data_IF_758831135514
#
_entry.id   IF_758831135514
#
_cell.length_a   1.000
_cell.length_b   1.000
_cell.length_c   1.000
_cell.angle_alpha   90.00
_cell.angle_beta   90.00
_cell.angle_gamma   90.00
#
_symmetry.space_group_name_H-M   'P 1'
#
loop_
_entity.id
_entity.type
_entity.pdbx_description
1 polymer ?
#
# COMPACT_ATOMS: atom_id res chain seq x y z
N UNK A 1 -23.44 24.06 3.84
CA UNK A 1 -22.62 22.46 4.12
C UNK A 1 -23.51 21.79 3.39
N UNK A 2 -22.97 21.11 2.20
CA UNK A 2 -23.45 19.95 1.52
C UNK A 2 -23.35 18.90 2.00
N UNK A 3 -24.21 18.18 2.87
CA UNK A 3 -23.97 16.53 3.31
C UNK A 3 -24.31 15.68 1.98
N UNK A 4 -23.25 15.19 2.02
CA UNK A 4 -23.22 14.02 1.00
C UNK A 4 -23.12 12.17 1.47
N UNK A 5 -22.43 11.69 2.70
CA UNK A 5 -23.31 10.69 2.79
C UNK A 5 -22.49 10.25 3.95
N UNK A 6 -23.43 9.13 4.99
CA UNK A 6 -22.81 8.81 5.91
C UNK A 6 -21.87 7.87 5.93
N UNK A 7 -21.13 7.65 7.26
CA UNK A 7 -19.61 6.32 7.13
C UNK A 7 -19.77 6.19 8.60
N UNK A 8 -19.03 5.06 8.86
CA UNK A 8 -18.10 5.25 9.85
C UNK A 8 -16.70 5.19 10.24
N UNK A 9 -16.35 5.64 11.42
CA UNK A 9 -15.18 6.28 11.32
C UNK A 9 -14.24 6.30 12.79
N UNK A 10 -13.08 6.26 12.89
CA UNK A 10 -12.70 6.05 14.38
C UNK A 10 -12.09 7.46 15.13
N UNK A 11 -12.77 7.52 16.71
CA UNK A 11 -12.03 8.27 16.94
C UNK A 11 -10.47 9.01 17.46
N UNK A 12 -10.52 9.69 16.96
CA UNK A 12 -9.04 10.24 17.30
C UNK A 12 -8.41 9.78 18.56
N UNK A 13 -8.67 9.75 19.96
CA UNK A 13 -8.34 10.10 21.64
C UNK A 13 -8.15 8.67 21.80
N UNK A 14 -9.53 7.72 21.08
CA UNK A 14 -10.24 6.03 22.04
C UNK A 14 -9.96 5.14 20.95
N UNK A 15 -10.26 5.87 19.61
CA UNK A 15 -10.07 4.75 18.46
C UNK A 15 -11.38 3.50 18.27
N UNK A 16 -12.45 4.35 19.03
CA UNK A 16 -13.87 3.44 18.99
C UNK A 16 -14.70 3.63 17.38
N UNK A 17 -14.78 3.16 16.96
CA UNK A 17 -15.72 3.48 15.93
C UNK A 17 -17.08 4.29 16.17
N UNK A 18 -17.16 5.10 15.47
CA UNK A 18 -18.03 6.36 15.69
C UNK A 18 -18.28 6.79 14.45
N UNK A 19 -19.87 7.03 14.47
CA UNK A 19 -20.44 7.75 12.94
C UNK A 19 -20.11 8.89 13.05
N UNK A 20 -19.46 8.91 11.10
CA UNK A 20 -19.08 9.83 10.34
C UNK A 20 -19.76 10.08 9.30
N UNK A 21 -20.08 10.98 8.62
CA UNK A 21 -20.29 11.62 7.76
C UNK A 21 -19.28 12.34 6.77
N UNK A 22 -19.51 12.63 5.62
CA UNK A 22 -18.38 13.14 4.58
C UNK A 22 -19.54 14.29 4.11
N UNK A 23 -18.76 15.70 3.48
CA UNK A 23 -19.39 16.79 3.43
C UNK A 23 -18.74 17.82 2.69
N UNK A 24 -19.31 18.73 2.32
CA UNK A 24 -18.72 20.15 1.60
C UNK A 24 -18.47 21.08 2.25
N UNK A 25 -16.88 21.35 2.59
CA UNK A 25 -17.16 23.16 3.03
C UNK A 25 -15.82 23.73 2.58
N UNK A 26 -16.10 25.09 1.89
CA UNK A 26 -14.98 25.94 1.68
C UNK A 26 -14.23 25.00 0.44
N UNK A 27 -14.93 24.32 -0.70
CA UNK A 27 -14.71 23.83 -1.51
C UNK A 27 -13.91 22.46 -1.54
N UNK A 28 -13.89 22.54 0.05
CA UNK A 28 -12.74 21.05 0.37
C UNK A 28 -13.84 19.95 0.73
N UNK A 29 -13.66 19.01 0.42
CA UNK A 29 -14.31 17.12 1.17
C UNK A 29 -13.55 17.23 2.15
N UNK A 30 -14.76 17.02 3.47
CA UNK A 30 -14.59 16.77 4.63
C UNK A 30 -14.98 15.68 5.09
N UNK A 31 -14.08 15.17 6.15
CA UNK A 31 -15.03 13.97 7.04
C UNK A 31 -15.18 14.79 8.36
N UNK A 32 -16.39 14.65 8.88
CA UNK A 32 -16.78 14.93 10.42
C UNK A 32 -17.49 13.67 11.21
N UNK A 33 -16.92 14.14 12.48
CA UNK A 33 -16.94 13.01 13.13
C UNK A 33 -17.35 13.23 14.50
N UNK A 34 -18.34 12.73 15.55
CA UNK A 34 -18.62 12.97 16.68
C UNK A 34 -18.60 11.52 17.66
N UNK A 35 -17.69 11.28 18.20
CA UNK A 35 -17.24 10.90 19.74
C UNK A 35 -18.02 11.09 21.03
N UNK A 36 -18.76 10.49 21.28
CA UNK A 36 -19.84 10.54 22.51
C UNK A 36 -18.92 11.20 23.87
N UNK A 37 -17.44 10.72 23.71
CA UNK A 37 -16.80 10.81 24.67
C UNK A 37 -15.77 12.15 24.63
N UNK A 38 -15.37 12.50 23.90
CA UNK A 38 -14.74 13.06 23.13
C UNK A 38 -15.04 14.85 22.37
N UNK A 39 -16.30 14.63 21.63
CA UNK A 39 -16.74 15.49 21.16
C UNK A 39 -16.54 15.39 19.32
N UNK A 40 -16.86 16.57 18.63
CA UNK A 40 -16.88 16.94 17.56
C UNK A 40 -15.03 17.28 17.01
N UNK A 41 -14.75 16.51 15.56
CA UNK A 41 -13.96 16.71 15.21
C UNK A 41 -14.04 16.20 13.31
N UNK A 42 -13.23 16.98 12.78
CA UNK A 42 -13.16 17.15 10.97
C UNK A 42 -11.89 16.87 11.08
N UNK A 43 -11.69 16.43 10.07
CA UNK A 43 -10.52 16.03 8.64
C UNK A 43 -10.72 16.80 7.41
N UNK A 44 -9.74 16.86 6.22
CA UNK A 44 -9.42 16.96 5.02
C UNK A 44 -9.81 16.03 4.68
N UNK A 45 -10.42 15.42 3.68
CA UNK A 45 -10.03 14.20 2.44
C UNK A 45 -9.66 14.49 1.17
N UNK A 46 -10.43 15.82 0.73
CA UNK A 46 -9.29 16.15 -0.12
C UNK A 46 -9.81 17.78 -0.78
N UNK A 47 -8.88 18.36 -1.13
CA UNK A 47 -8.66 20.11 -0.98
C UNK A 47 -9.84 20.59 -2.48
N UNK A 48 -10.23 19.38 -2.92
CA UNK A 48 -10.89 19.77 -4.22
C UNK A 48 -12.12 18.89 -4.40
N UNK A 49 -13.08 19.21 -4.09
CA UNK A 49 -14.70 18.70 -3.93
C UNK A 49 -15.15 18.30 -4.95
N UNK A 50 -15.12 18.86 -6.31
CA UNK A 50 -15.65 17.91 -7.55
C UNK A 50 -14.56 17.29 -7.89
N UNK A 51 -13.56 17.46 -7.65
CA UNK A 51 -12.46 16.19 -8.06
C UNK A 51 -12.74 14.99 -7.00
N UNK A 52 -12.97 15.17 -6.21
CA UNK A 52 -13.23 13.71 -4.97
C UNK A 52 -14.36 13.07 -5.17
N UNK A 53 -16.13 14.03 -5.99
CA UNK A 53 -16.95 13.68 -6.51
C UNK A 53 -16.91 13.12 -7.66
N UNK A 54 -16.17 13.72 -8.54
CA UNK A 54 -15.79 12.46 -10.05
C UNK A 54 -14.94 10.96 -9.41
N UNK A 55 -14.40 10.83 -7.97
CA UNK A 55 -13.74 9.71 -8.21
C UNK A 55 -15.02 9.04 -7.19
N UNK A 56 -15.64 8.42 -8.76
CA UNK A 56 -16.62 7.01 -8.13
C UNK A 56 -16.06 5.95 -7.31
N UNK A 57 -16.46 6.04 -6.55
CA UNK A 57 -16.18 4.40 -5.70
C UNK A 57 -17.35 3.25 -5.48
N UNK A 58 -16.82 2.14 -6.75
CA UNK A 58 -17.35 1.52 -6.84
C UNK A 58 -17.13 0.06 -6.26
N UNK A 59 -17.09 -0.48 -5.31
CA UNK A 59 -17.21 -1.84 -4.24
C UNK A 59 -16.55 -2.98 -5.14
N UNK A 60 -15.44 -3.55 -5.20
CA UNK A 60 -14.94 -4.56 -6.33
C UNK A 60 -14.34 -5.66 -5.70
N UNK A 61 -14.81 -6.89 -5.72
CA UNK A 61 -13.58 -8.12 -5.24
C UNK A 61 -12.26 -7.58 -5.00
N UNK A 62 -11.75 -8.07 -3.76
CA UNK A 62 -10.11 -7.48 -3.67
C UNK A 62 -8.91 -7.73 -4.48
N UNK A 63 -8.34 -7.09 -4.97
CA UNK A 63 -7.29 -7.28 -5.67
C UNK A 63 -6.21 -8.58 -5.58
N UNK A 64 -6.09 -8.52 -4.48
CA UNK A 64 -5.07 -9.85 -3.97
C UNK A 64 -5.30 -10.01 -2.59
N UNK A 65 -5.41 -10.77 -1.95
CA UNK A 65 -5.39 -11.74 -0.61
C UNK A 65 -3.63 -11.37 -0.39
N UNK A 66 -3.46 -10.36 1.14
CA UNK A 66 -2.19 -10.21 1.37
C UNK A 66 -1.57 -11.38 2.63
N UNK A 67 -0.53 -11.56 2.32
CA UNK A 67 -0.38 -12.99 3.21
C UNK A 67 0.74 -11.97 4.00
N UNK A 68 1.08 -12.16 5.22
CA UNK A 68 2.03 -11.19 6.11
C UNK A 68 2.97 -12.57 6.34
N UNK A 69 4.53 -12.21 5.98
CA UNK A 69 5.26 -13.71 5.75
C UNK A 69 6.39 -13.47 6.66
N UNK A 70 6.42 -12.17 7.67
CA UNK A 70 7.83 -11.91 8.39
C UNK A 70 7.27 -10.95 8.80
N UNK A 71 8.12 -10.56 10.15
CA UNK A 71 8.04 -8.90 10.50
C UNK A 71 9.60 -8.66 10.52
N UNK A 72 10.44 -9.36 9.76
CA UNK A 72 11.96 -9.10 10.04
C UNK A 72 12.29 -8.18 8.38
N UNK A 73 12.98 -6.99 8.84
CA UNK A 73 13.79 -6.28 7.18
C UNK A 73 14.96 -6.42 7.40
N UNK A 74 15.81 -5.79 5.95
CA UNK A 74 16.75 -5.66 6.30
C UNK A 74 17.12 -4.39 6.27
N UNK A 75 16.36 -3.47 5.90
CA UNK A 75 16.69 -2.39 6.19
C UNK A 75 15.96 -1.27 7.81
N UNK A 76 16.30 -0.04 7.91
CA UNK A 76 15.82 1.10 8.99
C UNK A 76 14.99 2.00 8.18
N UNK A 77 14.41 2.08 7.67
CA UNK A 77 13.45 3.20 7.26
C UNK A 77 12.73 4.40 8.25
N UNK A 78 13.44 5.42 8.24
CA UNK A 78 12.25 6.55 8.94
C UNK A 78 11.24 6.48 8.61
N UNK A 79 10.70 6.32 7.56
CA UNK A 79 9.36 6.06 7.19
C UNK A 79 8.57 4.25 7.11
N UNK A 80 8.70 3.68 7.98
CA UNK A 80 8.76 2.73 8.07
C UNK A 80 7.42 2.85 8.78
N UNK A 81 6.44 1.84 8.27
CA UNK A 81 4.91 1.95 8.95
C UNK A 81 4.74 0.28 9.76
N UNK A 82 5.53 -0.47 9.09
CA UNK A 82 5.53 -1.82 9.58
C UNK A 82 6.56 -2.30 10.75
N UNK A 83 7.13 -1.14 11.06
CA UNK A 83 8.03 -0.76 12.47
C UNK A 83 8.29 -2.50 12.63
N UNK A 84 9.82 -2.81 11.91
CA UNK A 84 10.18 -4.25 11.85
C UNK A 84 10.41 -5.04 13.28
N UNK A 85 10.56 -6.39 13.60
CA UNK A 85 11.54 -6.66 14.47
C UNK A 85 12.45 -8.14 14.26
N UNK A 86 13.46 -7.61 14.11
CA UNK A 86 14.69 -8.78 13.38
C UNK A 86 14.57 -9.92 14.43
N UNK A 87 14.45 -9.72 15.45
CA UNK A 87 13.85 -10.97 16.51
C UNK A 87 12.86 -11.93 16.39
N UNK A 88 12.04 -11.47 16.09
CA UNK A 88 11.04 -12.19 15.47
C UNK A 88 11.21 -13.36 14.59
N UNK A 89 10.39 -14.79 14.85
CA UNK A 89 10.33 -16.07 14.28
C UNK A 89 8.98 -15.56 13.47
N UNK A 90 9.77 -16.07 11.93
CA UNK A 90 8.97 -16.18 10.84
C UNK A 90 7.81 -17.31 11.02
N UNK A 91 6.70 -16.79 10.71
CA UNK A 91 5.74 -18.65 10.47
C UNK A 91 5.99 -19.20 9.52
N UNK A 92 5.74 -20.83 9.98
CA UNK A 92 6.18 -22.11 9.18
C UNK A 92 5.50 -21.57 8.18
N UNK A 93 5.85 -22.77 7.10
CA UNK A 93 4.81 -22.45 5.91
C UNK A 93 3.83 -23.04 5.70
N UNK A 94 3.80 -24.39 6.57
CA UNK A 94 2.33 -25.30 6.88
C UNK A 94 1.39 -24.17 7.83
N UNK A 95 1.90 -23.05 8.52
CA UNK A 95 1.03 -22.12 8.82
C UNK A 95 0.47 -21.35 7.80
N UNK A 96 1.37 -20.76 7.07
CA UNK A 96 0.87 -19.92 6.12
C UNK A 96 0.34 -20.53 5.06
N UNK A 97 0.42 -21.66 4.61
CA UNK A 97 -0.27 -22.52 3.72
C UNK A 97 -2.34 -22.82 4.33
N UNK A 98 -1.96 -23.14 5.47
CA UNK A 98 -3.53 -23.23 6.20
C UNK A 98 -3.97 -21.87 6.21
N UNK A 99 -3.48 -20.62 6.11
CA UNK A 99 -3.88 -19.23 5.95
C UNK A 99 -4.35 -19.46 4.78
N UNK A 100 -3.22 -19.40 3.74
CA UNK A 100 -4.21 -19.75 2.10
C UNK A 100 -5.74 -20.18 1.58
N UNK A 101 -5.36 -21.54 2.43
CA UNK A 101 -6.30 -22.66 2.47
C UNK A 101 -7.52 -22.07 2.84
N UNK A 102 -7.24 -21.42 4.02
CA UNK A 102 -8.80 -20.89 3.97
C UNK A 102 -9.36 -19.60 3.51
N UNK A 103 -8.94 -19.13 2.55
CA UNK A 103 -9.67 -17.70 1.34
C UNK A 103 -10.35 -18.41 0.27
N UNK A 104 -11.53 -17.83 0.32
CA UNK A 104 -12.24 -18.38 -1.04
C UNK A 104 -11.23 -18.29 -2.17
N UNK A 105 -11.29 -19.33 -2.77
CA UNK A 105 -10.87 -19.67 -4.30
C UNK A 105 -11.80 -19.21 -5.62
N UNK A 106 -11.49 -17.87 -5.64
CA UNK A 106 -11.94 -16.62 -6.43
C UNK A 106 -10.39 -16.47 -7.60
N UNK A 107 -9.81 -16.68 -7.38
CA UNK A 107 -8.90 -16.78 -8.65
C UNK A 107 -8.10 -15.04 -8.41
N UNK A 108 -8.17 -14.52 -7.35
CA UNK A 108 -7.39 -13.42 -6.71
C UNK A 108 -6.07 -14.02 -6.25
N UNK A 109 -4.59 -13.49 -6.71
CA UNK A 109 -3.66 -13.54 -6.19
C UNK A 109 -3.51 -13.39 -4.83
N UNK A 110 -2.19 -14.56 -4.58
CA UNK A 110 -1.56 -13.88 -2.90
C UNK A 110 -0.31 -12.76 -2.97
N UNK A 111 -0.48 -12.26 -2.37
CA UNK A 111 0.26 -10.93 -2.17
C UNK A 111 1.35 -11.57 -1.22
N UNK A 112 2.44 -11.68 -1.18
CA UNK A 112 3.50 -11.90 0.05
C UNK A 112 4.34 -10.62 0.63
N UNK A 113 3.72 -10.40 1.72
CA UNK A 113 3.98 -9.24 2.05
C UNK A 113 5.04 -9.03 3.66
N UNK A 114 4.41 -8.08 4.70
CA UNK A 114 5.24 -8.01 5.77
C UNK A 114 6.24 -7.16 5.85
N UNK A 115 7.38 -7.09 6.56
CA UNK A 115 8.52 -5.86 6.63
C UNK A 115 9.39 -6.21 5.52
N UNK A 116 9.89 -7.21 5.19
CA UNK A 116 10.36 -7.66 3.91
C UNK A 116 10.53 -8.92 3.54
N UNK A 117 9.97 -9.85 2.20
CA UNK A 117 9.82 -11.14 2.05
C UNK A 117 10.69 -11.19 1.58
N UNK A 118 11.92 -10.80 1.30
CA UNK A 118 12.75 -11.20 0.61
C UNK A 118 14.36 -11.93 1.69
N UNK A 119 14.32 -11.42 2.90
CA UNK A 119 14.97 -11.70 4.24
C UNK A 119 14.74 -13.36 4.76
N UNK A 120 13.48 -13.86 4.17
CA UNK A 120 13.22 -15.48 4.47
C UNK A 120 13.83 -16.09 3.54
N UNK A 121 14.65 -17.10 3.92
CA UNK A 121 15.35 -18.10 3.63
C UNK A 121 14.63 -19.40 2.62
N UNK A 122 13.56 -19.38 2.81
CA UNK A 122 12.62 -20.56 2.40
C UNK A 122 12.09 -19.68 1.43
N UNK A 123 11.54 -18.67 1.20
CA UNK A 123 10.97 -17.39 0.27
C UNK A 123 10.32 -18.57 -1.33
N UNK A 124 11.59 -19.00 -1.69
CA UNK A 124 11.02 -19.86 -2.93
C UNK A 124 10.18 -21.05 -2.90
N UNK A 125 10.64 -21.47 -1.62
CA UNK A 125 10.25 -23.04 -1.32
C UNK A 125 8.53 -22.56 -0.94
N UNK A 126 8.29 -20.76 -0.26
CA UNK A 126 7.07 -21.18 -0.17
C UNK A 126 6.17 -20.84 -1.23
N UNK A 127 6.75 -19.73 -1.94
CA UNK A 127 6.16 -19.60 -3.63
C UNK A 127 5.72 -20.66 -4.18
N UNK A 128 6.51 -21.96 -4.44
CA UNK A 128 5.95 -23.21 -4.78
C UNK A 128 5.03 -23.76 -3.97
N UNK A 129 4.88 -23.95 -2.68
CA UNK A 129 4.68 -24.69 -2.24
C UNK A 129 2.73 -24.15 -2.22
N UNK A 130 2.27 -22.55 -2.35
CA UNK A 130 1.09 -22.03 -2.36
C UNK A 130 0.85 -22.48 -3.91
N UNK A 131 1.55 -22.61 -4.92
CA UNK A 131 1.36 -22.85 -6.13
C UNK A 131 0.99 -24.32 -6.59
N UNK A 132 1.19 -24.79 -5.41
CA UNK A 132 1.04 -26.13 -5.60
C UNK A 132 0.11 -26.70 -4.82
N UNK A 133 -0.69 -25.81 -4.43
CA UNK A 133 -2.12 -26.21 -3.69
C UNK A 133 -3.10 -26.75 -4.13
N UNK A 134 -3.80 -27.80 -4.06
CA UNK A 134 -5.64 -27.82 -4.88
C UNK A 134 -6.07 -26.82 -5.21
N UNK A 135 -6.25 -26.92 -6.53
CA UNK A 135 -7.60 -25.49 -7.10
C UNK A 135 -6.91 -25.00 -8.19
N UNK A 136 -6.95 -23.78 -7.98
CA UNK A 136 -6.40 -22.85 -9.14
C UNK A 136 -5.02 -22.69 -9.14
N UNK A 137 -4.44 -22.77 -10.34
CA UNK A 137 -3.09 -21.85 -9.55
C UNK A 137 -2.83 -20.69 -9.52
N UNK A 138 -2.48 -20.12 -8.37
CA UNK A 138 -2.57 -19.10 -7.64
C UNK A 138 -1.35 -18.04 -8.42
N UNK A 139 -1.39 -17.21 -8.80
CA UNK A 139 -0.76 -16.26 -8.89
C UNK A 139 0.00 -15.59 -7.71
N UNK A 140 1.15 -15.76 -7.41
CA UNK A 140 1.97 -14.96 -6.28
C UNK A 140 2.93 -13.93 -6.70
N UNK A 141 2.40 -12.66 -5.73
CA UNK A 141 3.14 -11.35 -5.69
C UNK A 141 3.92 -11.25 -4.76
N UNK A 142 5.32 -11.13 -4.89
CA UNK A 142 6.43 -10.94 -3.96
C UNK A 142 6.19 -9.13 -4.14
N UNK A 143 6.17 -8.21 -2.69
CA UNK A 143 6.08 -7.08 -2.48
C UNK A 143 7.40 -7.06 -1.84
N UNK A 144 8.48 -5.99 -2.64
CA UNK A 144 10.20 -6.39 -2.04
C UNK A 144 10.28 -4.90 -2.11
N UNK A 145 11.50 -4.50 -1.16
CA UNK A 145 12.15 -3.46 -1.25
C UNK A 145 13.38 -3.57 -2.41
N UNK A 146 13.47 -4.73 -2.76
CA UNK A 146 14.52 -5.28 -3.82
C UNK A 146 15.85 -5.21 -3.38
N UNK A 147 16.19 -4.46 -2.17
CA UNK A 147 17.92 -4.94 -1.89
C UNK A 147 18.44 -6.41 -1.93
N UNK A 148 18.04 -7.28 -1.65
CA UNK A 148 18.45 -8.88 -1.34
C UNK A 148 18.38 -9.24 -3.38
N UNK A 149 17.71 -8.23 -4.15
CA UNK A 149 17.84 -9.11 -5.50
C UNK A 149 18.86 -8.42 -6.05
N UNK A 150 19.69 -6.97 -5.26
CA UNK A 150 20.85 -6.93 -6.27
C UNK A 150 21.84 -8.22 -5.96
N UNK A 151 21.83 -9.14 -5.58
CA UNK A 151 22.82 -10.23 -5.47
C UNK A 151 22.19 -11.09 -6.43
N UNK A 152 23.03 -11.20 -7.28
CA UNK A 152 22.73 -12.21 -8.47
C UNK A 152 22.43 -13.72 -8.08
N UNK A 153 22.77 -14.07 -7.36
CA UNK A 153 22.89 -15.69 -6.58
C UNK A 153 21.74 -16.05 -6.15
N UNK A 154 21.30 -14.87 -5.32
CA UNK A 154 19.84 -14.84 -4.66
C UNK A 154 19.05 -14.42 -5.88
N UNK A 155 18.58 -13.71 -6.57
CA UNK A 155 17.63 -13.70 -7.56
C UNK A 155 17.28 -14.54 -8.81
N UNK A 156 18.32 -15.74 -8.87
CA UNK A 156 18.17 -16.28 -9.58
C UNK A 156 17.52 -17.58 -9.22
N UNK A 157 17.69 -17.84 -7.58
CA UNK A 157 16.64 -18.84 -7.28
C UNK A 157 15.56 -18.85 -7.75
N UNK A 158 14.79 -17.54 -8.29
CA UNK A 158 13.47 -17.12 -8.52
C UNK A 158 13.31 -17.34 -9.89
N UNK A 159 14.23 -17.92 -10.96
CA UNK A 159 14.53 -17.82 -12.43
C UNK A 159 13.38 -19.26 -12.79
N UNK A 160 12.39 -18.91 -13.64
CA UNK A 160 11.27 -19.96 -14.07
C UNK A 160 10.62 -20.64 -13.56
N UNK A 161 10.23 -19.88 -12.11
CA UNK A 161 9.22 -20.19 -10.98
C UNK A 161 7.68 -19.11 -11.68
N UNK A 162 6.68 -20.03 -12.67
CA UNK A 162 5.84 -19.82 -13.14
C UNK A 162 4.81 -18.66 -12.04
N UNK A 163 4.24 -17.72 -12.86
CA UNK A 163 3.09 -17.39 -12.01
C UNK A 163 3.37 -16.11 -10.97
N UNK A 164 4.99 -15.76 -10.88
CA UNK A 164 5.56 -15.20 -9.71
C UNK A 164 5.52 -13.49 -10.19
N UNK A 165 5.03 -12.95 -10.04
CA UNK A 165 5.54 -11.62 -10.15
C UNK A 165 5.71 -10.40 -8.92
N UNK A 166 6.51 -9.41 -9.07
CA UNK A 166 7.22 -8.92 -8.16
C UNK A 166 6.90 -7.03 -8.37
N UNK A 167 6.45 -6.85 -7.11
CA UNK A 167 6.13 -5.09 -7.08
C UNK A 167 7.62 -4.60 -6.27
N UNK A 168 8.04 -3.29 -6.72
CA UNK A 168 9.28 -3.38 -5.76
C UNK A 168 8.79 -2.08 -4.97
N UNK A 169 8.58 -2.07 -4.43
CA UNK A 169 8.84 -0.48 -3.30
C UNK A 169 10.38 0.62 -3.31
N UNK A 170 10.32 1.24 -4.26
CA UNK A 170 10.93 2.22 -4.35
C UNK A 170 10.89 3.37 -3.91
N UNK A 171 11.74 3.86 -2.89
CA UNK A 171 11.64 5.07 -2.31
C UNK A 171 12.92 6.03 -3.05
N UNK A 172 12.40 7.22 -3.18
CA UNK A 172 12.73 8.62 -3.64
C UNK A 172 14.08 8.23 -2.86
N UNK A 173 15.48 8.66 -3.48
CA UNK A 173 16.87 8.68 -3.24
C UNK A 173 17.02 9.52 -1.71
N UNK A 174 15.84 11.09 -1.26
CA UNK A 174 16.04 11.49 -0.61
C UNK A 174 15.89 10.84 1.00
N UNK A 175 15.21 9.65 0.80
CA UNK A 175 14.89 9.18 2.01
C UNK A 175 15.45 8.23 2.76
N UNK A 176 16.65 7.43 1.73
CA UNK A 176 17.08 6.07 2.72
C UNK A 176 18.73 6.75 2.33
N UNK A 177 19.01 7.74 1.53
CA UNK A 177 20.61 7.99 1.30
C UNK A 177 20.62 7.08 -0.14
N UNK A 178 22.03 7.85 -0.59
CA UNK A 178 21.86 7.05 -2.34
C UNK A 178 22.35 5.71 -2.68
N UNK A 179 23.01 5.46 -1.44
CA UNK A 179 23.69 3.47 -1.17
C UNK A 179 22.29 2.87 -1.35
N UNK A 180 21.41 2.88 -0.83
CA UNK A 180 20.46 1.90 -0.63
C UNK A 180 19.39 1.72 -1.99
N UNK A 181 19.38 3.43 -2.44
CA UNK A 181 18.86 3.44 -4.34
C UNK A 181 19.81 2.55 -4.84
N UNK A 182 20.88 2.65 -4.75
CA UNK A 182 21.69 1.71 -5.85
C UNK A 182 21.46 0.46 -5.59
N UNK A 183 21.45 -0.40 -4.51
CA UNK A 183 20.80 -1.65 -4.63
C UNK A 183 19.26 -1.93 -5.09
N UNK A 184 18.63 -1.00 -4.76
CA UNK A 184 17.08 -1.20 -5.18
C UNK A 184 17.00 -1.18 -6.83
N UNK A 185 17.94 -0.05 -7.19
CA UNK A 185 17.91 -0.47 -8.64
C UNK A 185 18.73 -1.73 -9.09
N UNK A 186 19.71 -2.24 -8.94
CA UNK A 186 20.64 -3.15 -9.26
C UNK A 186 19.68 -4.50 -9.20
N UNK A 187 18.62 -3.95 -7.77
CA UNK A 187 18.02 -5.26 -8.03
C UNK A 187 16.78 -5.60 -8.89
N UNK A 188 16.49 -4.40 -9.13
CA UNK A 188 15.34 -4.54 -10.40
C UNK A 188 16.16 -4.52 -12.06
N UNK A 189 17.27 -4.21 -12.28
CA UNK A 189 17.83 -4.25 -13.17
C UNK A 189 17.84 -6.26 -13.71
N UNK A 190 18.49 -6.91 -12.13
CA UNK A 190 18.91 -8.20 -12.22
C UNK A 190 17.41 -9.12 -12.52
N UNK A 191 16.55 -8.47 -11.94
CA UNK A 191 15.26 -8.65 -12.06
C UNK A 191 14.88 -8.98 -14.02
N UNK A 192 14.73 -7.72 -14.16
CA UNK A 192 14.76 -7.71 -15.42
C UNK A 192 15.53 -8.25 -16.96
N UNK A 193 16.86 -8.32 -16.03
CA UNK A 193 18.06 -8.92 -16.88
C UNK A 193 17.93 -10.81 -16.92
N UNK A 194 17.11 -11.40 -15.84
CA UNK A 194 16.77 -12.41 -15.40
C UNK A 194 14.85 -12.75 -16.22
N UNK A 195 14.34 -11.99 -16.96
CA UNK A 195 13.31 -11.79 -17.85
C UNK A 195 12.09 -12.16 -16.08
N UNK A 196 12.40 -11.80 -14.99
CA UNK A 196 11.14 -11.56 -13.82
C UNK A 196 9.84 -10.82 -14.03
N UNK A 197 8.81 -11.15 -14.46
CA UNK A 197 7.85 -10.58 -14.18
C UNK A 197 7.69 -9.36 -12.88
N UNK A 198 8.06 -8.23 -13.07
CA UNK A 198 7.93 -6.71 -12.63
C UNK A 198 6.66 -6.20 -12.86
N UNK A 199 5.92 -6.43 -12.26
CA UNK A 199 4.30 -5.88 -12.28
C UNK A 199 4.25 -4.16 -12.04
N UNK A 200 5.12 -3.47 -11.21
CA UNK A 200 4.82 -2.29 -10.31
C UNK A 200 5.83 -1.80 -9.66
N UNK A 201 6.20 -0.57 -10.06
CA UNK A 201 7.22 -0.18 -8.94
C UNK A 201 6.29 1.01 -7.98
N UNK A 202 6.81 1.00 -7.34
CA UNK A 202 5.95 1.74 -6.10
C UNK A 202 6.64 2.37 -5.07
N UNK A 203 5.88 4.05 -5.08
CA UNK A 203 6.81 4.70 -4.52
C UNK A 203 5.84 5.41 -3.77
N UNK A 204 6.62 6.04 -2.39
CA UNK A 204 6.28 7.05 -1.29
C UNK A 204 6.32 8.56 -1.62
N UNK A 205 5.58 9.81 -2.30
CA UNK A 205 6.35 10.72 -2.16
C UNK A 205 6.15 11.44 -0.86
N UNK A 206 6.93 12.37 -0.24
CA UNK A 206 7.30 13.27 0.42
C UNK A 206 6.40 14.72 0.17
N UNK A 207 6.85 15.24 -1.29
CA UNK A 207 6.44 16.15 -1.86
C UNK A 207 5.94 16.25 -3.17
N UNK A 208 5.15 16.95 -4.10
CA UNK A 208 4.88 16.32 -5.22
C UNK A 208 5.73 17.01 -6.39
N UNK A 209 6.94 17.28 -6.01
CA UNK A 209 8.31 17.68 -7.04
C UNK A 209 9.12 16.51 -7.03
N UNK A 210 9.30 15.10 -6.58
CA UNK A 210 9.76 14.05 -6.53
C UNK A 210 8.82 12.96 -7.34
N UNK A 211 7.67 13.72 -8.31
CA UNK A 211 6.96 13.15 -8.81
C UNK A 211 7.70 12.60 -10.54
N UNK A 212 8.51 14.09 -11.02
CA UNK A 212 9.11 14.17 -12.32
C UNK A 212 10.06 12.52 -12.37
N UNK A 213 10.50 12.59 -10.97
CA UNK A 213 11.44 11.34 -11.11
C UNK A 213 10.63 10.25 -11.38
N UNK A 214 9.47 9.69 -10.49
CA UNK A 214 8.90 9.05 -10.87
C UNK A 214 8.56 8.80 -12.27
N UNK A 215 8.18 9.53 -12.97
CA UNK A 215 8.11 9.38 -14.13
C UNK A 215 8.92 9.30 -15.23
N UNK A 216 10.08 9.66 -15.22
CA UNK A 216 11.11 9.65 -15.72
C UNK A 216 11.58 8.12 -16.02
N UNK A 217 10.95 7.33 -14.58
CA UNK A 217 12.16 6.13 -14.35
C UNK A 217 10.68 5.22 -14.92
N UNK A 218 9.21 5.10 -14.78
CA UNK A 218 8.15 4.28 -15.73
C UNK A 218 8.63 4.84 -17.52
N UNK A 219 9.38 5.65 -17.89
CA UNK A 219 9.25 5.88 -18.94
C UNK A 219 10.57 4.72 -19.61
N UNK A 220 12.00 5.03 -18.15
CA UNK A 220 13.18 3.96 -18.68
C UNK A 220 12.58 2.54 -18.68
N UNK A 221 12.08 2.43 -17.81
CA UNK A 221 11.72 0.86 -17.84
C UNK A 221 10.66 -0.04 -18.40
N UNK A 222 9.36 0.82 -18.81
CA UNK A 222 8.45 0.71 -18.98
C UNK A 222 7.30 -0.04 -18.17
N UNK A 223 7.69 0.36 -16.78
CA UNK A 223 6.96 -0.69 -15.80
C UNK A 223 5.86 0.65 -14.95
N UNK A 224 4.71 0.31 -15.19
CA UNK A 224 4.06 0.79 -14.38
C UNK A 224 4.34 1.34 -12.82
N UNK A 225 4.17 2.54 -12.54
CA UNK A 225 3.97 2.74 -11.00
C UNK A 225 2.52 3.03 -10.38
N UNK A 226 2.79 2.62 -9.30
CA UNK A 226 2.23 2.87 -8.12
C UNK A 226 2.78 3.97 -7.25
N UNK A 227 1.71 5.27 -7.03
CA UNK A 227 2.61 6.33 -6.46
C UNK A 227 1.80 6.34 -4.54
N UNK A 228 1.87 6.28 -3.84
CA UNK A 228 1.21 6.87 -2.75
C UNK A 228 2.00 8.10 -1.88
N UNK A 229 1.28 8.78 -1.31
CA UNK A 229 1.93 9.74 -0.72
C UNK A 229 2.04 9.64 0.20
N UNK A 230 2.88 10.66 1.49
CA UNK A 230 3.46 10.71 2.41
C UNK A 230 2.70 10.73 3.61
N UNK A 231 1.97 10.09 4.15
CA UNK A 231 1.74 10.29 6.07
C UNK A 231 2.56 10.31 6.90
N UNK A 232 2.01 10.61 7.63
CA UNK A 232 2.68 10.44 9.25
C UNK A 232 2.45 9.06 10.33
N UNK A 233 2.89 8.13 9.50
CA UNK A 233 2.59 7.13 10.46
C UNK A 233 3.66 6.41 10.79
N UNK A 234 3.72 5.57 11.63
CA UNK A 234 4.62 4.52 12.30
C UNK A 234 6.12 5.28 12.80
N UNK A 235 6.99 5.41 11.89
CA UNK A 235 8.14 5.83 12.73
C UNK A 235 8.31 7.43 12.03
N UNK A 236 7.77 7.42 10.79
CA UNK A 236 7.74 8.74 10.40
C UNK A 236 7.35 10.33 11.75
N UNK A 237 8.63 10.93 11.66
CA UNK A 237 9.17 12.31 12.76
C UNK A 237 7.88 13.11 12.02
N UNK A 238 7.28 14.10 13.39
CA UNK A 238 6.06 14.45 12.83
C UNK A 238 6.92 16.06 12.06
N UNK A 239 5.85 16.30 10.99
CA UNK A 239 6.35 17.56 10.43
C UNK A 239 7.45 16.66 9.06
N UNK A 240 7.74 15.48 8.67
CA UNK A 240 8.39 15.56 7.98
C UNK A 240 7.78 15.12 6.46
N UNK A 241 6.80 14.84 6.45
CA UNK A 241 5.68 15.13 5.41
C UNK A 241 4.96 16.38 5.03
N UNK A 242 4.73 16.49 3.98
CA UNK A 242 3.53 18.06 3.56
C UNK A 242 2.32 16.93 3.94
N UNK A 243 1.16 17.64 4.08
CA UNK A 243 0.00 17.40 3.80
C UNK A 243 -0.33 17.38 2.47
N UNK A 244 -0.45 16.03 1.65
CA UNK A 244 -1.18 16.00 -0.01
C UNK A 244 -1.91 15.60 0.08
N UNK A 245 -2.63 15.91 -1.13
CA UNK A 245 -4.06 15.58 -1.21
C UNK A 245 -4.13 14.52 -2.99
N UNK A 246 -4.85 13.55 -3.02
CA UNK A 246 -5.10 13.43 -4.53
C UNK A 246 -5.35 13.97 -6.05
N UNK A 247 -5.96 15.01 -5.46
CA UNK A 247 -6.21 16.17 -6.74
C UNK A 247 -5.07 17.23 -7.16
N UNK A 248 -4.27 17.15 -5.78
CA UNK A 248 -2.94 17.63 -6.10
C UNK A 248 -2.16 17.00 -6.94
N UNK A 249 -1.95 15.83 -6.33
CA UNK A 249 -0.67 14.67 -7.11
C UNK A 249 -1.50 14.38 -8.71
N UNK A 250 -2.80 14.47 -9.08
CA UNK A 250 -3.21 14.00 -10.15
C UNK A 250 -3.21 15.33 -11.15
N UNK A 251 -3.08 16.29 -10.05
CA UNK A 251 -2.87 18.28 -11.26
C UNK A 251 -1.87 18.06 -11.72
N UNK A 252 -0.75 17.78 -10.92
CA UNK A 252 0.75 17.65 -11.11
C UNK A 252 1.12 16.64 -12.15
N UNK A 253 0.65 15.45 -12.09
CA UNK A 253 0.92 13.91 -13.01
C UNK A 253 0.32 14.80 -14.35
N UNK A 254 -0.44 15.71 -14.55
CA UNK A 254 -1.30 15.75 -15.85
C UNK A 254 -0.73 16.84 -16.40
N UNK A 255 -0.49 17.58 -15.39
CA UNK A 255 0.39 18.88 -16.70
C UNK A 255 1.90 18.32 -16.76
N UNK A 256 2.87 17.23 -16.16
CA UNK A 256 3.84 16.75 -16.45
C UNK A 256 3.79 16.19 -18.12
N UNK A 257 2.42 15.56 -17.89
CA UNK A 257 2.06 14.66 -19.15
C UNK A 257 2.12 15.68 -20.51
N UNK A 258 0.94 16.53 -20.09
CA UNK A 258 1.18 17.78 -21.26
C UNK A 258 2.44 18.43 -21.54
N UNK A 259 3.56 18.59 -20.76
CA UNK A 259 4.53 19.50 -21.28
C UNK A 259 5.77 18.58 -21.74
N UNK A 260 5.25 17.28 -21.44
CA UNK A 260 6.10 16.11 -22.51
C UNK A 260 5.34 15.42 -23.41
N UNK A 261 3.85 16.23 -23.72
CA UNK A 261 3.80 15.25 -25.02
C UNK A 261 2.95 13.89 -24.59
N UNK A 262 2.57 13.54 -23.31
CA UNK A 262 2.13 12.54 -23.09
C UNK A 262 0.82 12.41 -22.79
N UNK A 263 -0.07 11.10 -23.27
CA UNK A 263 -1.38 11.10 -22.83
C UNK A 263 -1.69 10.59 -21.54
N UNK A 264 -2.79 11.40 -21.33
CA UNK A 264 -2.91 11.00 -19.87
C UNK A 264 -4.60 10.71 -20.07
N UNK A 265 -4.77 9.77 -18.75
CA UNK A 265 -6.42 9.08 -19.24
C UNK A 265 -6.88 8.65 -17.53
N UNK A 266 -7.90 8.71 -17.46
CA UNK A 266 -8.35 8.56 -16.05
C UNK A 266 -8.57 7.36 -16.44
N UNK A 267 -8.64 5.74 -16.06
CA UNK A 267 -8.41 4.54 -16.27
C UNK A 267 -9.83 3.75 -15.64
N UNK A 268 -9.52 3.80 -14.00
CA UNK A 268 -10.32 3.06 -13.62
C UNK A 268 -10.31 3.64 -12.03
N UNK A 269 -11.65 3.29 -10.93
CA UNK A 269 -12.09 3.74 -9.82
C UNK A 269 -12.50 3.10 -9.41
N UNK A 270 -11.64 2.42 -8.35
CA UNK A 270 -11.83 1.35 -7.03
C UNK A 270 -11.94 1.58 -5.69
N UNK A 271 -13.08 1.87 -4.90
CA UNK A 271 -12.99 2.41 -3.89
C UNK A 271 -11.86 3.63 -3.77
N UNK A 272 -11.14 2.98 -2.71
CA UNK A 272 -10.22 4.10 -2.73
C UNK A 272 -8.68 3.66 -3.59
N UNK A 273 -8.79 3.37 -4.36
CA UNK A 273 -7.64 3.43 -5.59
C UNK A 273 -8.00 3.80 -7.26
N UNK A 274 -7.47 4.98 -7.43
CA UNK A 274 -7.41 4.97 -8.92
C UNK A 274 -6.69 5.12 -10.03
N UNK A 275 -6.77 4.56 -10.54
CA UNK A 275 -5.69 3.94 -11.70
C UNK A 275 -6.21 4.81 -13.22
N UNK A 276 -4.99 5.47 -13.47
CA UNK A 276 -4.52 6.42 -14.64
C UNK A 276 -3.63 5.77 -15.70
N UNK A 277 -4.02 5.47 -16.52
CA UNK A 277 -3.44 5.39 -17.77
C UNK A 277 -2.60 6.42 -18.21
N UNK A 278 -1.09 5.95 -18.80
CA UNK A 278 0.00 7.17 -19.69
C UNK A 278 0.14 6.57 -20.31
N UNK A 279 0.22 7.18 -21.68
CA UNK A 279 0.46 6.22 -23.02
C UNK A 279 2.05 7.19 -23.67
N UNK A 280 2.94 6.71 -23.41
CA UNK A 280 4.07 7.09 -23.88
C UNK A 280 4.61 6.55 -24.97
N UNK A 281 5.59 7.17 -25.83
CA UNK A 281 6.30 6.58 -27.50
C UNK A 281 4.59 5.13 -27.95
N UNK A 282 3.63 5.52 -27.59
CA UNK A 282 2.33 4.31 -28.06
C UNK A 282 2.61 3.58 -27.52
N UNK A 283 3.10 3.27 -26.01
CA UNK A 283 2.77 2.14 -24.97
C UNK A 283 1.95 2.70 -23.99
N UNK A 284 1.12 1.96 -23.62
CA UNK A 284 0.47 2.21 -22.06
C UNK A 284 0.79 1.67 -21.37
N UNK A 285 0.67 2.61 -20.26
CA UNK A 285 1.59 2.29 -18.47
C UNK A 285 0.40 2.66 -17.60
N UNK A 286 -0.14 1.17 -17.15
CA UNK A 286 -0.86 2.13 -15.43
C UNK A 286 -0.06 2.35 -14.82
N UNK A 287 -0.36 3.63 -14.96
CA UNK A 287 0.24 4.77 -13.88
C UNK A 287 -1.03 4.80 -12.83
N UNK A 288 -0.25 5.47 -11.65
CA UNK A 288 -0.66 5.58 -10.10
C UNK A 288 -1.91 4.97 -10.05
N UNK A 289 -1.37 3.83 -9.32
CA UNK A 289 -2.61 3.27 -8.13
C UNK A 289 -2.39 3.67 -6.97
N UNK A 290 -3.69 4.76 -7.00
CA UNK A 290 -3.57 5.28 -5.34
C UNK A 290 -4.21 4.26 -4.58
N UNK A 291 -3.67 4.74 -3.11
CA UNK A 291 -4.47 4.30 -1.76
C UNK A 291 -4.69 5.12 -0.63
N UNK A 292 -5.10 6.03 -0.85
CA UNK A 292 -5.41 7.20 0.34
C UNK A 292 -6.06 6.11 1.02
N UNK A 293 -5.79 6.55 2.63
CA UNK A 293 -5.59 5.43 3.93
C UNK A 293 -6.88 6.36 4.57
N UNK A 294 -6.89 7.87 4.26
CA UNK A 294 -7.53 8.71 5.03
C UNK A 294 -9.02 8.77 3.98
N UNK A 295 -9.02 7.96 2.92
CA UNK A 295 -10.53 7.84 2.70
C UNK A 295 -11.10 6.65 3.00
N UNK A 296 -10.35 5.25 3.67
CA UNK A 296 -10.69 4.06 3.65
C UNK A 296 -11.80 4.17 4.94
N UNK A 297 -13.02 3.89 4.42
CA UNK A 297 -13.94 3.31 5.02
C UNK A 297 -13.78 2.35 5.79
N UNK A 298 -14.01 2.32 7.24
CA UNK A 298 -13.88 1.39 8.20
C UNK A 298 -14.94 -0.13 7.29
N UNK A 299 -16.04 0.34 6.69
CA UNK A 299 -17.02 -0.60 6.10
C UNK A 299 -15.87 -1.51 5.07
N UNK A 300 -15.50 -0.71 4.48
CA UNK A 300 -14.74 -1.26 3.46
C UNK A 300 -13.50 -2.23 3.61
N UNK A 301 -12.82 -1.18 4.66
CA UNK A 301 -11.67 -2.28 5.60
C UNK A 301 -12.15 -3.72 6.19
N UNK A 302 -13.21 -3.17 7.35
CA UNK A 302 -14.44 -4.77 7.33
C UNK A 302 -14.77 -5.29 5.79
N UNK A 303 -15.36 -5.29 4.69
CA UNK A 303 -15.62 -5.95 4.21
C UNK A 303 -14.36 -6.99 3.51
N UNK A 304 -13.10 -6.03 2.91
CA UNK A 304 -11.73 -6.74 2.82
C UNK A 304 -11.16 -7.28 3.55
N UNK A 305 -11.06 -6.57 4.67
CA UNK A 305 -9.88 -7.64 5.35
C UNK A 305 -10.35 -8.09 6.90
N UNK A 306 -11.99 -8.14 7.07
CA UNK A 306 -12.29 -8.83 8.80
C UNK A 306 -11.65 -9.90 8.36
N UNK A 307 -12.06 -10.70 7.53
CA UNK A 307 -11.64 -12.98 7.73
C UNK A 307 -10.38 -12.70 7.71
N UNK A 308 -9.05 -11.34 8.16
CA UNK A 308 -7.84 -11.96 8.59
C UNK A 308 -7.81 -10.75 9.97
N UNK A 309 -9.10 -10.18 10.53
CA UNK A 309 -8.80 -9.89 11.81
C UNK A 309 -9.90 -11.13 12.87
N UNK A 310 -9.26 -12.27 12.61
CA UNK A 310 -9.33 -13.49 13.71
C UNK A 310 -8.18 -13.25 15.23
N UNK A 311 -9.03 -13.39 16.24
CA UNK A 311 -8.23 -13.48 17.76
C UNK A 311 -7.15 -14.16 17.00
N UNK A 312 -5.45 -14.23 17.00
CA UNK A 312 -4.71 -14.73 16.93
C UNK A 312 -3.67 -14.80 15.51
N UNK A 313 -4.88 -13.83 14.84
CA UNK A 313 -4.40 -13.95 13.09
C UNK A 313 -3.44 -12.53 12.86
N UNK A 314 -2.49 -12.35 12.28
CA UNK A 314 -1.73 -11.47 11.49
C UNK A 314 -2.95 -10.38 11.06
N UNK A 315 -3.06 -9.13 11.99
CA UNK A 315 -3.84 -8.16 11.29
C UNK A 315 -3.46 -7.57 9.83
N UNK A 316 -4.80 -7.39 8.72
CA UNK A 316 -4.39 -7.39 7.32
C UNK A 316 -3.18 -6.03 7.22
N UNK A 317 -2.24 -5.90 6.64
CA UNK A 317 -1.66 -4.60 5.88
C UNK A 317 -2.23 -3.06 6.25
N UNK A 318 -3.39 -3.53 5.13
CA UNK A 318 -4.36 -2.28 5.26
C UNK A 318 -5.06 -1.79 6.60
N UNK A 319 -5.35 -2.27 7.45
CA UNK A 319 -6.14 -1.94 8.57
C UNK A 319 -4.90 -2.03 10.04
N UNK A 320 -3.76 -2.85 9.66
CA UNK A 320 -2.56 -2.40 10.69
C UNK A 320 -2.27 -0.56 9.72
N UNK A 321 -2.32 -0.55 8.94
CA UNK A 321 -1.89 1.02 8.13
C UNK A 321 -3.25 1.79 8.68
N UNK A 322 -4.10 1.67 9.04
CA UNK A 322 -5.50 2.81 9.38
C UNK A 322 -5.19 2.78 10.50
N UNK A 323 -4.97 1.54 11.54
CA UNK A 323 -4.61 1.87 12.69
C UNK A 323 -3.37 2.74 13.35
N UNK A 324 -2.17 1.96 12.19
CA UNK A 324 -0.50 3.16 12.97
C UNK A 324 -1.23 4.54 12.43
N UNK A 325 -1.65 4.96 11.76
CA UNK A 325 -2.27 6.11 11.16
C UNK A 325 -3.01 7.29 12.24
N UNK A 326 -3.78 6.49 12.40
CA UNK A 326 -4.72 6.83 13.64
C UNK A 326 -3.69 7.03 15.18
N UNK A 327 -2.79 6.34 15.42
CA UNK A 327 -1.72 5.77 16.37
C UNK A 327 -0.78 7.14 16.52
N UNK A 328 -0.35 7.35 15.11
CA UNK A 328 0.40 8.49 14.88
C UNK A 328 -0.07 9.86 14.91
N UNK A 329 -1.13 9.90 14.18
CA UNK A 329 -1.80 11.47 14.44
C UNK A 329 -2.54 11.50 15.91
N UNK A 330 -2.19 10.59 16.56
CA UNK A 330 -3.20 10.64 18.36
C UNK A 330 -2.02 10.10 19.05
N UNK A 331 -1.07 9.69 19.10
CA UNK A 331 0.05 9.17 19.85
C UNK A 331 -0.47 8.69 21.28
N UNK A 332 -1.04 7.21 20.93
CA UNK A 332 -1.12 6.71 22.19
C UNK A 332 -1.87 5.29 22.41
N UNK A 333 -2.80 5.25 21.52
CA UNK A 333 -3.45 4.19 22.02
C UNK A 333 -4.62 3.00 20.64
N UNK A 334 -3.93 1.99 20.68
CA UNK A 334 -4.49 1.07 19.93
C UNK A 334 -6.07 0.70 20.27
N UNK A 335 -7.27 0.05 19.10
CA UNK A 335 -8.32 -0.34 19.04
C UNK A 335 -8.11 -1.50 19.92
N UNK A 336 -8.61 -1.47 21.21
CA UNK A 336 -8.48 -2.80 21.92
C UNK A 336 -9.03 -3.74 21.51
N UNK A 337 -10.73 -3.52 21.39
CA UNK A 337 -11.77 -4.10 21.06
C UNK A 337 -11.65 -5.39 19.65
N UNK A 338 -10.71 -4.30 18.68
CA UNK A 338 -10.67 -5.05 17.29
C UNK A 338 -8.95 -5.36 16.78
N UNK A 339 -8.19 -5.22 17.79
CA UNK A 339 -6.95 -5.67 17.69
C UNK A 339 -6.46 -6.59 18.47
N UNK A 340 -6.06 -8.04 17.73
CA UNK A 340 -5.13 -9.28 18.35
C UNK A 340 -4.53 -8.74 19.69
N UNK A 341 -4.07 -9.48 20.88
CA UNK A 341 -3.89 -9.09 22.22
C UNK A 341 -2.13 -8.52 21.72
N UNK A 342 -1.70 -9.40 20.64
CA UNK A 342 -0.16 -9.14 20.74
C UNK A 342 0.43 -8.15 19.62
N UNK A 343 -0.82 -7.34 19.29
CA UNK A 343 -0.56 -5.78 18.80
C UNK A 343 -0.78 -4.85 19.70
N UNK A 344 -1.59 -5.48 20.54
CA UNK A 344 -1.79 -4.11 22.15
C UNK A 344 -0.48 -3.85 22.47
N UNK A 345 0.03 -2.47 22.10
CA UNK A 345 1.05 -2.34 23.48
C UNK A 345 0.62 -1.82 24.06
N UNK A 346 0.87 -2.18 25.42
CA UNK A 346 0.92 -1.38 26.59
C UNK A 346 0.83 0.00 27.23
#
# INVERSE_FOLDING_TARGET
>A
MEFIYNTVSLCEQCYRHIPAYRFEKDGKMMLGKTCPKHGYCEAILDINTEFYKSQQYQRRSPGSYWLDITNRCNLDCPHCYQMPDNNSKDPSIDYLLSEVISWPDNGCPVSLVGAEPTVRKDLADLVLAIQALPGKPRNVIIVTNGVYLAKWGYVERFKGIPNLKWTFGLNHPDYNGGQIRVKQMEGLENCIALGLDVKTLTYTLANLDQLSDVMYEVQKFGIGARIQLGVEIGRVPEGDFKELYLSELVAVAEQFCKDNNWTWKQDDVNGNRTHYAVRINGIEHKFIKWCDVRTIDLEEVQSESWASIVPGKPMSPLLHQVILRDQAVNRGQMLFDTVPEKYRHE
#
